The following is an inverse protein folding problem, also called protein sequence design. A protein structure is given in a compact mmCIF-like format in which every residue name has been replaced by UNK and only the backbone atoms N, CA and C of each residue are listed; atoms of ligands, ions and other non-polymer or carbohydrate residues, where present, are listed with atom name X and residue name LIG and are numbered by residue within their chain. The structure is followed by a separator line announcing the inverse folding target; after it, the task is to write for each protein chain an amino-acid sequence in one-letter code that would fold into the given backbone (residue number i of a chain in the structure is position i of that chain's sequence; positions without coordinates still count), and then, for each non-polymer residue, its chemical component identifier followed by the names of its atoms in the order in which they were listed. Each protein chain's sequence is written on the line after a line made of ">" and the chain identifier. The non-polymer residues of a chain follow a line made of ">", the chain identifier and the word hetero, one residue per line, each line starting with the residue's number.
data_IF_955344821456
#
_entry.id   IF_955344821456
#
_cell.length_a   1.000
_cell.length_b   1.000
_cell.length_c   1.000
_cell.angle_alpha   90.00
_cell.angle_beta   90.00
_cell.angle_gamma   90.00
#
_symmetry.space_group_name_H-M   'P 1'
#
loop_
_entity.id
_entity.type
_entity.pdbx_description
1 polymer ?
#
# COMPACT_ATOMS: atom_id res chain seq x y z
N UNK A 1 6.15 20.72 -11.71
CA UNK A 1 5.75 20.79 -10.42
C UNK A 1 4.55 21.68 -10.55
N UNK A 2 3.07 21.49 -10.37
CA UNK A 2 2.50 22.98 -10.85
C UNK A 2 2.63 24.05 -9.75
N UNK A 3 1.99 25.01 -10.33
CA UNK A 3 2.59 26.51 -9.57
C UNK A 3 1.84 26.41 -8.22
N UNK A 4 0.64 26.07 -7.87
CA UNK A 4 0.00 26.04 -6.57
C UNK A 4 1.38 24.81 -5.47
N UNK A 5 1.41 23.86 -6.04
CA UNK A 5 2.45 22.95 -4.99
C UNK A 5 3.86 23.60 -4.74
N UNK A 6 4.44 24.43 -5.95
CA UNK A 6 5.35 25.10 -5.47
C UNK A 6 5.44 26.18 -4.43
N UNK A 7 4.04 26.91 -4.23
CA UNK A 7 3.70 27.73 -3.21
C UNK A 7 3.42 27.37 -1.92
N UNK A 8 2.98 25.98 -1.39
CA UNK A 8 2.87 25.19 -0.63
C UNK A 8 3.93 24.70 0.07
N UNK A 9 5.22 24.05 -1.22
CA UNK A 9 6.14 23.89 -0.38
C UNK A 9 6.96 25.02 -0.25
N UNK A 10 7.04 26.59 -0.67
CA UNK A 10 7.83 27.48 -0.15
C UNK A 10 7.27 28.03 1.58
N UNK A 11 5.88 27.96 1.34
CA UNK A 11 5.32 28.35 2.54
C UNK A 11 5.36 27.23 4.02
N UNK A 12 5.84 25.66 3.08
CA UNK A 12 6.49 24.52 4.71
C UNK A 12 7.52 25.08 4.68
N UNK A 13 8.31 25.60 3.34
CA UNK A 13 10.09 25.86 3.90
C UNK A 13 9.63 26.73 5.02
N UNK A 14 9.29 27.95 4.78
CA UNK A 14 9.14 29.31 5.58
C UNK A 14 8.78 28.71 7.10
N UNK A 15 8.16 27.66 7.55
CA UNK A 15 8.00 27.23 8.48
C UNK A 15 8.99 26.46 9.23
N UNK A 16 9.72 25.28 8.60
CA UNK A 16 10.31 24.53 9.02
C UNK A 16 12.10 24.98 9.02
N UNK A 17 11.84 26.35 8.16
CA UNK A 17 13.30 26.41 7.72
C UNK A 17 14.34 26.64 8.92
N UNK A 18 13.89 26.95 10.30
CA UNK A 18 15.26 26.80 11.65
C UNK A 18 15.69 25.66 12.34
N UNK A 19 14.78 24.79 10.82
CA UNK A 19 15.30 23.00 11.65
C UNK A 19 16.44 22.86 11.39
N UNK A 20 17.47 22.65 11.86
CA UNK A 20 18.89 22.49 11.09
C UNK A 20 19.15 21.39 10.40
N UNK A 21 18.12 20.14 10.76
CA UNK A 21 18.40 18.93 9.97
C UNK A 21 17.64 19.08 8.57
N UNK A 22 16.38 19.50 8.32
CA UNK A 22 15.62 19.72 7.19
C UNK A 22 16.82 20.72 6.34
N UNK A 23 17.21 21.57 6.66
CA UNK A 23 18.42 22.60 5.81
C UNK A 23 19.07 21.61 5.80
N UNK A 24 19.50 20.48 6.48
CA UNK A 24 20.98 19.84 5.74
C UNK A 24 20.08 19.03 4.29
N UNK A 25 19.08 18.28 4.32
CA UNK A 25 18.67 18.10 3.25
C UNK A 25 18.29 18.60 1.84
N UNK A 26 18.38 20.15 1.94
CA UNK A 26 18.33 20.48 0.55
C UNK A 26 19.53 21.44 0.40
N UNK A 27 19.83 21.30 -0.74
CA UNK A 27 21.28 22.42 -1.30
C UNK A 27 20.37 23.82 -1.52
N UNK A 28 21.88 24.39 -1.53
CA UNK A 28 21.68 25.92 -2.06
C UNK A 28 20.40 26.22 -2.87
N UNK A 29 20.87 25.93 -3.64
CA UNK A 29 19.67 26.34 -5.15
C UNK A 29 18.27 25.62 -4.66
N UNK A 30 17.97 24.63 -3.63
CA UNK A 30 16.66 24.10 -3.49
C UNK A 30 15.99 25.37 -2.69
N UNK A 31 17.23 25.79 -1.66
CA UNK A 31 16.65 27.01 -0.69
C UNK A 31 16.25 27.75 -1.27
N UNK A 32 17.44 28.41 -2.17
CA UNK A 32 16.96 29.68 -3.02
C UNK A 32 15.65 30.06 -3.59
N UNK A 33 15.88 28.64 -4.44
CA UNK A 33 14.69 28.27 -5.14
C UNK A 33 13.15 28.23 -4.24
N UNK A 34 12.91 28.00 -3.03
CA UNK A 34 11.71 27.78 -2.06
C UNK A 34 11.45 29.31 -1.49
N UNK A 35 12.59 30.06 -1.30
CA UNK A 35 12.92 31.49 -0.82
C UNK A 35 12.69 32.33 -1.85
N UNK A 36 12.64 32.18 -3.14
CA UNK A 36 11.88 32.71 -4.28
C UNK A 36 10.70 32.67 -4.71
N UNK A 37 10.10 31.50 -4.62
CA UNK A 37 8.92 30.83 -4.54
C UNK A 37 7.87 31.23 -3.68
N UNK A 38 8.31 31.76 -2.28
CA UNK A 38 8.13 32.79 -1.34
C UNK A 38 7.62 34.33 -1.66
N UNK A 39 8.57 34.71 -2.64
CA UNK A 39 8.48 35.81 -2.70
C UNK A 39 7.47 35.97 -3.89
N UNK A 40 7.41 35.39 -4.64
CA UNK A 40 6.08 35.11 -5.79
C UNK A 40 5.37 34.67 -4.91
N UNK A 41 4.66 33.82 -4.09
CA UNK A 41 3.86 33.62 -3.47
C UNK A 41 3.15 35.08 -2.77
N UNK A 42 3.89 35.81 -2.01
CA UNK A 42 3.88 37.25 -1.15
C UNK A 42 3.25 38.20 -2.47
N UNK A 43 3.70 38.42 -3.35
CA UNK A 43 3.12 38.88 -4.67
C UNK A 43 1.78 38.53 -5.08
N UNK A 44 1.17 37.34 -4.91
CA UNK A 44 0.45 36.79 -5.54
C UNK A 44 -0.92 37.15 -5.15
N UNK A 45 -1.93 37.26 -5.85
CA UNK A 45 -3.39 37.69 -5.50
C UNK A 45 -4.04 36.76 -4.16
N UNK A 46 -5.25 37.55 -3.83
CA UNK A 46 -5.83 36.95 -2.85
C UNK A 46 -6.42 35.65 -2.47
N UNK A 47 -6.97 35.62 -3.97
CA UNK A 47 -7.56 34.26 -4.46
C UNK A 47 -6.22 33.28 -4.31
N UNK A 48 -5.32 33.52 -4.79
CA UNK A 48 -4.45 32.06 -5.11
C UNK A 48 -3.64 32.18 -3.56
N UNK A 49 -3.42 33.05 -2.53
CA UNK A 49 -2.78 32.81 -1.62
C UNK A 49 -3.91 31.72 -0.65
N UNK A 50 -5.36 32.12 -0.29
CA UNK A 50 -6.21 31.48 -0.07
C UNK A 50 -6.43 29.80 -0.48
N UNK A 51 -6.63 29.64 -1.84
CA UNK A 51 -6.33 28.54 -2.61
C UNK A 51 -5.00 27.60 -2.30
N UNK A 52 -4.02 28.65 -1.56
CA UNK A 52 -2.39 27.30 -1.60
C UNK A 52 -2.98 27.29 -0.39
N UNK A 53 -3.06 28.69 0.98
CA UNK A 53 -3.49 28.38 2.17
C UNK A 53 -4.17 27.05 2.06
N UNK A 54 -5.64 27.42 2.11
CA UNK A 54 -6.70 26.06 2.15
C UNK A 54 -5.67 24.34 1.62
N UNK A 55 -4.92 24.27 0.58
CA UNK A 55 -4.53 23.31 0.13
C UNK A 55 -3.37 22.63 1.11
N UNK A 56 -2.77 23.58 1.50
CA UNK A 56 -1.76 22.81 2.45
C UNK A 56 -2.69 23.25 4.16
N UNK A 57 -3.38 23.46 4.67
CA UNK A 57 -4.46 23.27 5.78
C UNK A 57 -4.85 21.55 5.40
N UNK A 58 -5.36 21.66 4.39
CA UNK A 58 -5.75 20.13 3.86
C UNK A 58 -4.98 18.93 4.04
N UNK A 59 -3.73 18.92 3.54
CA UNK A 59 -2.32 17.99 3.43
C UNK A 59 -2.00 18.28 5.11
N UNK A 60 -1.91 18.95 5.67
CA UNK A 60 -1.61 18.99 7.49
C UNK A 60 -2.71 18.70 8.13
N UNK A 61 -4.11 18.86 7.91
CA UNK A 61 -5.09 18.42 8.58
C UNK A 61 -4.79 17.38 9.30
N UNK A 62 -5.29 17.22 10.58
CA UNK A 62 -5.80 16.03 11.23
C UNK A 62 -6.88 15.08 11.12
N UNK A 63 -8.12 15.76 10.08
CA UNK A 63 -9.05 15.15 9.73
C UNK A 63 -9.07 14.24 8.59
N UNK A 64 -9.25 12.73 9.21
CA UNK A 64 -9.52 11.54 8.53
C UNK A 64 -10.33 11.37 7.30
N UNK A 65 -10.74 11.24 6.48
CA UNK A 65 -11.65 10.90 5.06
C UNK A 65 -12.54 10.35 5.76
N UNK A 66 -13.81 10.43 5.58
CA UNK A 66 -14.76 9.65 6.21
C UNK A 66 -15.28 8.29 5.07
N UNK A 67 -14.67 8.91 3.68
CA UNK A 67 -15.33 7.74 2.62
C UNK A 67 -14.46 6.43 2.41
N UNK A 68 -13.22 6.20 3.02
CA UNK A 68 -12.80 4.98 3.51
C UNK A 68 -12.96 4.09 4.71
N UNK A 69 -13.75 4.62 5.70
CA UNK A 69 -14.53 4.15 6.93
C UNK A 69 -15.74 3.63 6.27
N UNK A 70 -16.32 4.82 5.91
CA UNK A 70 -17.77 4.26 5.13
C UNK A 70 -17.49 2.73 3.96
N UNK A 71 -16.47 3.09 3.67
CA UNK A 71 -16.36 1.97 2.15
C UNK A 71 -15.84 0.58 3.29
N UNK A 72 -15.16 1.11 3.98
CA UNK A 72 -14.63 -0.83 5.37
C UNK A 72 -16.10 -0.96 5.97
N UNK A 73 -16.83 -0.11 6.02
CA UNK A 73 -18.29 -0.51 7.14
C UNK A 73 -18.97 -1.60 6.12
N UNK A 74 -18.79 -0.86 5.04
CA UNK A 74 -20.27 -1.70 3.74
C UNK A 74 -19.66 -3.13 3.43
N UNK A 75 -18.34 -2.59 2.88
CA UNK A 75 -17.35 -4.12 2.54
C UNK A 75 -17.72 -5.06 3.78
N UNK A 76 -17.20 -4.78 5.03
CA UNK A 76 -17.24 -5.58 6.32
C UNK A 76 -19.17 -6.07 6.18
N UNK A 77 -19.64 -5.48 6.24
CA UNK A 77 -21.38 -5.69 5.96
C UNK A 77 -21.45 -6.68 4.75
N UNK A 78 -21.07 -6.55 3.44
CA UNK A 78 -21.11 -7.52 2.48
C UNK A 78 -20.26 -8.69 2.46
N UNK A 79 -19.34 -8.74 3.10
CA UNK A 79 -18.58 -9.72 3.36
C UNK A 79 -19.42 -11.06 4.19
N UNK A 80 -20.24 -10.42 5.75
CA UNK A 80 -20.97 -10.99 6.84
C UNK A 80 -22.21 -11.69 5.90
N UNK A 81 -22.49 -10.83 4.86
CA UNK A 81 -24.03 -10.76 4.32
C UNK A 81 -23.70 -12.42 3.36
N UNK A 82 -22.22 -12.35 2.27
CA UNK A 82 -22.15 -13.11 1.50
C UNK A 82 -21.34 -14.44 2.53
N UNK A 83 -20.64 -14.19 3.28
CA UNK A 83 -20.40 -15.57 4.27
C UNK A 83 -21.73 -16.48 4.54
N UNK A 84 -22.51 -15.51 5.16
CA UNK A 84 -24.07 -16.41 5.54
C UNK A 84 -24.59 -17.34 4.60
N UNK A 85 -24.86 -16.30 3.26
CA UNK A 85 -25.09 -17.00 2.47
C UNK A 85 -24.19 -18.22 1.57
N UNK A 86 -22.74 -18.02 1.26
CA UNK A 86 -22.42 -19.21 1.21
C UNK A 86 -22.49 -20.25 2.05
N UNK A 87 -22.41 -20.16 3.18
CA UNK A 87 -22.78 -21.27 4.63
C UNK A 87 -24.04 -21.70 4.16
N UNK A 88 -24.89 -21.04 3.90
CA UNK A 88 -26.28 -21.35 3.39
C UNK A 88 -26.39 -22.59 2.27
N UNK A 89 -26.00 -22.23 1.45
CA UNK A 89 -26.34 -22.41 0.03
C UNK A 89 -25.36 -23.40 -0.10
N UNK A 90 -24.01 -23.35 0.27
CA UNK A 90 -22.39 -24.82 0.08
C UNK A 90 -21.65 -25.16 1.50
N UNK A 91 -23.04 -26.00 2.54
CA UNK A 91 -22.59 -26.11 3.54
C UNK A 91 -21.45 -26.86 3.68
N UNK A 92 -21.12 -28.26 2.71
CA UNK A 92 -20.27 -29.22 2.79
C UNK A 92 -19.04 -28.36 2.38
N UNK A 93 -19.24 -27.59 1.74
CA UNK A 93 -17.64 -26.95 1.29
C UNK A 93 -16.39 -26.00 2.26
N UNK A 94 -16.17 -26.73 3.53
CA UNK A 94 -15.88 -25.93 4.60
C UNK A 94 -14.24 -25.41 4.16
N UNK A 95 -13.36 -25.78 4.07
CA UNK A 95 -12.24 -25.51 3.31
C UNK A 95 -12.15 -24.70 2.72
N UNK A 96 -12.88 -24.36 1.70
CA UNK A 96 -13.25 -23.62 0.41
C UNK A 96 -13.85 -22.09 1.19
N UNK A 97 -14.46 -22.07 1.90
CA UNK A 97 -14.71 -20.86 3.07
C UNK A 97 -13.96 -20.31 3.50
N UNK A 98 -12.98 -21.03 4.23
CA UNK A 98 -11.54 -20.68 4.32
C UNK A 98 -10.79 -19.75 3.41
N UNK A 99 -10.56 -20.23 2.51
CA UNK A 99 -9.91 -19.87 1.58
C UNK A 99 -10.08 -18.78 1.09
N UNK A 100 -11.28 -18.85 0.38
CA UNK A 100 -12.52 -17.40 -0.19
C UNK A 100 -12.71 -16.14 0.75
N UNK A 101 -13.00 -16.68 2.08
CA UNK A 101 -13.50 -15.44 3.02
C UNK A 101 -12.47 -14.89 3.55
N UNK A 102 -11.08 -15.36 3.71
CA UNK A 102 -9.93 -14.86 4.15
C UNK A 102 -9.64 -13.52 3.66
N UNK A 103 -8.76 -13.88 2.52
CA UNK A 103 -8.54 -12.73 1.53
C UNK A 103 -9.73 -11.48 1.49
N UNK A 104 -11.02 -12.34 0.97
CA UNK A 104 -12.06 -10.98 1.14
C UNK A 104 -12.36 -10.13 2.47
N UNK A 105 -11.94 -11.02 3.61
CA UNK A 105 -11.84 -10.27 4.94
C UNK A 105 -10.78 -8.98 5.16
N UNK A 106 -9.47 -9.45 4.72
CA UNK A 106 -8.33 -8.78 3.66
C UNK A 106 -9.16 -6.89 3.52
N UNK A 107 -9.75 -7.49 2.18
CA UNK A 107 -10.49 -6.79 1.14
C UNK A 107 -11.27 -5.68 1.57
N UNK A 108 -12.46 -6.28 2.71
CA UNK A 108 -12.96 -5.54 3.28
C UNK A 108 -12.68 -4.25 4.41
N UNK A 109 -11.46 -4.76 5.12
CA UNK A 109 -10.49 -4.42 5.97
C UNK A 109 -9.73 -2.87 5.48
N UNK A 110 -9.48 -3.27 3.75
CA UNK A 110 -8.13 -2.48 3.61
C UNK A 110 -8.55 -0.68 3.52
N UNK A 111 -10.03 -0.74 3.28
CA UNK A 111 -10.58 0.89 3.28
C UNK A 111 -10.41 1.25 4.73
N UNK A 112 -10.52 0.59 5.63
CA UNK A 112 -9.95 0.96 7.35
C UNK A 112 -8.81 1.16 7.39
N UNK A 113 -7.78 0.85 6.72
CA UNK A 113 -6.03 1.20 6.89
C UNK A 113 -5.80 1.88 6.00
N UNK A 114 -6.50 2.44 4.97
CA UNK A 114 -6.27 3.78 4.07
C UNK A 114 -7.15 5.15 5.39
N UNK A 115 -8.04 5.05 6.18
CA UNK A 115 -8.56 5.15 7.00
C UNK A 115 -7.57 5.83 8.65
N UNK A 116 -7.02 5.14 8.59
CA UNK A 116 -5.92 5.15 9.52
C UNK A 116 -4.27 5.99 9.48
N UNK A 117 -4.34 6.34 7.96
CA UNK A 117 -3.08 6.78 7.97
C UNK A 117 -3.74 8.54 7.76
N UNK A 118 -2.59 9.08 7.90
CA UNK A 118 -2.89 10.87 7.51
C UNK A 118 -2.90 11.21 6.64
N UNK A 119 -3.67 12.62 6.58
CA UNK A 119 -3.73 12.94 5.00
C UNK A 119 -2.25 13.19 4.22
N UNK A 120 -1.29 13.58 4.69
CA UNK A 120 0.01 13.14 4.34
C UNK A 120 0.67 12.38 3.63
N UNK A 121 0.66 11.20 4.75
CA UNK A 121 1.20 9.53 4.28
C UNK A 121 0.10 9.78 2.86
N UNK A 122 -1.50 9.35 3.40
CA UNK A 122 -2.11 9.04 1.63
C UNK A 122 -1.20 9.40 1.05
N UNK A 123 -1.19 10.92 0.70
CA UNK A 123 -1.16 11.83 -0.71
C UNK A 123 0.64 11.29 -0.89
N UNK A 124 1.60 11.20 0.07
CA UNK A 124 3.08 10.87 -0.18
C UNK A 124 3.36 9.65 -0.59
N UNK A 125 2.63 8.41 -0.58
CA UNK A 125 2.66 6.80 -0.36
C UNK A 125 1.73 6.38 -1.43
N UNK A 126 0.59 7.14 -1.76
CA UNK A 126 0.12 6.57 -2.72
C UNK A 126 -0.27 7.06 -4.03
N UNK A 127 1.03 7.95 -4.33
CA UNK A 127 1.53 8.81 -5.59
C UNK A 127 1.63 7.64 -6.59
N UNK A 128 1.45 7.96 -8.36
CA UNK A 128 2.28 7.05 -9.10
C UNK A 128 3.26 7.90 -9.47
N UNK A 129 4.60 7.39 -8.68
CA UNK A 129 5.73 7.56 -9.28
C UNK A 129 6.10 7.19 -10.19
N UNK A 130 6.07 7.80 -11.21
CA UNK A 130 6.34 7.90 -13.19
C UNK A 130 7.29 7.70 -13.54
N UNK A 131 8.34 7.68 -12.92
CA UNK A 131 10.07 7.89 -13.00
C UNK A 131 10.27 6.35 -14.14
N UNK A 132 10.89 5.90 -14.81
CA UNK A 132 11.17 5.33 -15.47
C UNK A 132 11.96 3.98 -14.78
N UNK A 133 12.87 4.42 -13.76
CA UNK A 133 13.08 3.55 -13.43
C UNK A 133 12.01 2.87 -11.88
N UNK A 134 11.85 3.35 -11.74
CA UNK A 134 9.91 3.24 -10.66
C UNK A 134 9.38 2.04 -11.55
N UNK A 135 8.83 2.35 -12.42
CA UNK A 135 8.37 1.40 -13.70
C UNK A 135 9.07 0.13 -13.73
N UNK A 136 10.83 0.32 -14.05
CA UNK A 136 11.24 -0.67 -14.12
C UNK A 136 11.48 -1.63 -12.90
N UNK A 137 11.55 -1.21 -12.11
CA UNK A 137 11.63 -2.16 -10.83
C UNK A 137 10.72 -2.42 -10.42
N UNK A 138 9.37 -2.02 -10.79
CA UNK A 138 8.17 -2.91 -10.34
C UNK A 138 7.64 -3.51 -11.38
N UNK A 139 7.95 -3.83 -12.64
CA UNK A 139 7.89 -5.06 -13.67
C UNK A 139 8.45 -6.09 -12.91
N UNK A 140 10.20 -5.93 -12.57
CA UNK A 140 10.92 -7.00 -11.98
C UNK A 140 10.55 -7.78 -10.54
N UNK A 141 9.84 -6.27 -10.07
CA UNK A 141 9.22 -7.18 -8.44
C UNK A 141 7.77 -7.49 -9.19
N UNK A 142 7.13 -7.23 -9.86
CA UNK A 142 6.08 -7.96 -10.38
C UNK A 142 6.36 -9.43 -10.87
N UNK A 143 7.40 -9.43 -11.68
CA UNK A 143 7.79 -10.86 -12.13
C UNK A 143 8.38 -11.99 -11.04
N UNK A 144 9.24 -11.31 -10.12
CA UNK A 144 9.48 -12.00 -9.26
C UNK A 144 8.41 -12.61 -8.32
N UNK A 145 8.12 -11.76 -7.67
CA UNK A 145 6.47 -12.00 -6.99
C UNK A 145 5.35 -13.36 -7.84
N UNK A 146 5.49 -13.36 -9.23
CA UNK A 146 4.61 -14.20 -9.90
C UNK A 146 5.52 -15.52 -9.96
N UNK A 147 6.84 -15.47 -10.07
CA UNK A 147 7.88 -16.66 -9.93
C UNK A 147 7.87 -17.30 -8.56
N UNK A 148 7.87 -16.25 -7.39
CA UNK A 148 7.78 -16.98 -6.13
C UNK A 148 6.76 -17.38 -5.66
N UNK A 149 5.45 -17.07 -6.12
CA UNK A 149 3.80 -17.41 -5.89
C UNK A 149 4.04 -18.90 -6.54
N UNK A 150 4.14 -18.85 -7.95
CA UNK A 150 4.14 -19.81 -8.94
C UNK A 150 5.19 -21.31 -8.15
N UNK A 151 6.23 -21.03 -7.26
CA UNK A 151 7.28 -21.79 -6.75
C UNK A 151 6.08 -22.54 -5.13
N UNK A 152 5.44 -21.20 -4.58
CA UNK A 152 4.78 -21.94 -3.51
C UNK A 152 3.25 -22.71 -3.95
N UNK A 153 2.84 -21.89 -5.20
CA UNK A 153 1.42 -23.07 -5.73
C UNK A 153 1.87 -24.16 -6.38
N UNK A 154 3.25 -24.61 -6.52
CA UNK A 154 2.66 -26.10 -7.37
C UNK A 154 2.57 -27.24 -6.77
N UNK A 155 1.82 -27.04 -5.40
CA UNK A 155 1.54 -28.28 -4.82
C UNK A 155 -0.13 -28.06 -4.22
N UNK A 156 -0.24 -26.80 -4.19
CA UNK A 156 -1.53 -26.61 -3.85
C UNK A 156 -2.81 -27.49 -4.61
N UNK A 157 -3.46 -28.29 -4.38
CA UNK A 157 -4.71 -29.17 -4.90
C UNK A 157 -5.88 -28.07 -4.84
N UNK A 158 -5.45 -27.62 -6.00
CA UNK A 158 -6.97 -26.95 -7.10
C UNK A 158 -7.72 -28.13 -8.01
N UNK A 159 -7.55 -28.81 -7.32
CA UNK A 159 -8.30 -30.24 -7.94
C UNK A 159 -9.43 -29.70 -8.82
N UNK A 160 -9.80 -29.03 -8.84
CA UNK A 160 -11.28 -28.37 -9.72
C UNK A 160 -10.99 -26.95 -10.26
N UNK A 161 -11.71 -26.20 -11.45
CA UNK A 161 -11.90 -24.71 -11.82
C UNK A 161 -12.37 -24.32 -10.75
N UNK A 162 -12.36 -23.35 -9.84
CA UNK A 162 -14.29 -22.82 -9.26
C UNK A 162 -14.68 -22.54 -10.13
N UNK A 163 -15.96 -22.54 -10.00
CA UNK A 163 -16.99 -22.22 -10.37
C UNK A 163 -16.81 -20.42 -10.62
N UNK A 164 -17.39 -19.53 -11.63
CA UNK A 164 -17.48 -18.48 -11.92
C UNK A 164 -18.06 -17.40 -10.35
N UNK A 165 -18.74 -17.74 -9.55
CA UNK A 165 -19.13 -17.46 -8.58
C UNK A 165 -17.93 -17.47 -7.31
N UNK A 166 -17.31 -18.42 -6.83
CA UNK A 166 -16.49 -18.81 -6.29
C UNK A 166 -14.89 -18.32 -6.86
N UNK A 167 -14.53 -17.89 -8.45
CA UNK A 167 -13.55 -17.24 -9.26
C UNK A 167 -13.52 -15.84 -8.46
N UNK A 168 -14.90 -15.35 -9.03
CA UNK A 168 -15.07 -13.69 -8.90
C UNK A 168 -14.72 -13.73 -6.98
N UNK A 169 -15.64 -13.89 -6.70
CA UNK A 169 -15.21 -13.91 -5.03
C UNK A 169 -13.78 -13.99 -5.05
N UNK A 170 -12.81 -14.83 -4.79
CA UNK A 170 -11.44 -15.30 -5.25
C UNK A 170 -10.37 -14.15 -5.41
N UNK A 171 -10.68 -13.76 -7.28
CA UNK A 171 -10.25 -12.71 -7.37
C UNK A 171 -10.47 -11.32 -6.61
N UNK A 172 -11.61 -11.13 -6.81
CA UNK A 172 -12.22 -9.60 -5.74
C UNK A 172 -10.99 -9.73 -4.19
N UNK A 173 -11.14 -10.49 -3.65
CA UNK A 173 -10.85 -10.81 -2.34
C UNK A 173 -8.92 -10.83 -2.60
N UNK A 174 -8.48 -11.39 -3.28
CA UNK A 174 -6.66 -11.60 -3.98
C UNK A 174 -6.07 -10.53 -4.74
N UNK A 175 -7.04 -9.31 -5.07
CA UNK A 175 -6.82 -8.33 -5.78
C UNK A 175 -6.79 -6.91 -4.80
N UNK A 176 -7.52 -6.92 -3.90
CA UNK A 176 -7.97 -5.75 -2.85
C UNK A 176 -6.81 -6.32 -1.82
N UNK A 177 -6.74 -6.86 -0.85
CA UNK A 177 -6.81 -7.93 0.19
C UNK A 177 -4.87 -7.32 0.48
N UNK A 178 -3.94 -6.84 -0.65
CA UNK A 178 -2.99 -6.69 -0.81
C UNK A 178 -2.75 -4.78 -0.35
N UNK A 179 -3.58 -4.26 -0.67
CA UNK A 179 -3.76 -2.92 -0.15
C UNK A 179 -4.03 -3.07 1.33
N UNK A 180 -4.39 -3.76 2.19
CA UNK A 180 -4.40 -3.95 3.84
C UNK A 180 -2.95 -4.36 4.11
N UNK A 181 -2.54 -5.12 3.75
CA UNK A 181 -1.14 -6.00 3.70
C UNK A 181 -0.24 -5.17 3.93
N UNK A 182 0.20 -4.71 2.46
CA UNK A 182 1.26 -3.19 1.86
C UNK A 182 0.73 -2.08 3.26
N UNK A 183 -0.12 -1.55 3.77
CA UNK A 183 -0.70 -0.47 4.76
C UNK A 183 0.43 -1.20 5.83
N UNK A 184 -0.25 -2.26 6.05
CA UNK A 184 0.31 -3.05 7.36
C UNK A 184 1.82 -3.03 7.62
N UNK A 185 2.32 -3.96 6.53
CA UNK A 185 3.94 -4.50 6.61
C UNK A 185 4.95 -3.21 5.79
N UNK A 186 4.55 -2.60 5.29
CA UNK A 186 5.23 -1.45 3.92
C UNK A 186 5.44 0.16 4.45
N UNK A 187 4.22 0.32 6.04
CA UNK A 187 4.24 0.87 6.46
C UNK A 187 4.26 1.16 7.89
N UNK A 188 3.30 0.69 8.63
CA UNK A 188 2.84 0.74 9.83
C UNK A 188 3.75 0.18 10.85
N UNK A 189 4.22 -1.69 10.18
CA UNK A 189 5.00 -1.74 10.99
C UNK A 189 6.67 -1.27 10.75
N UNK A 190 7.02 -1.42 9.81
CA UNK A 190 8.45 -0.73 9.49
C UNK A 190 8.67 0.56 10.13
N UNK A 191 7.65 1.36 10.18
CA UNK A 191 8.06 2.88 10.64
C UNK A 191 7.70 3.21 12.07
N UNK A 192 7.88 1.71 12.68
CA UNK A 192 8.23 1.83 14.08
C UNK A 192 9.51 1.09 14.39
N UNK A 193 10.56 0.74 13.20
CA UNK A 193 11.43 0.44 13.67
C UNK A 193 13.20 0.93 12.89
N UNK A 194 13.78 1.70 13.51
CA UNK A 194 15.07 2.12 12.98
C UNK A 194 14.12 4.04 12.07
N UNK A 195 15.53 4.34 11.58
CA UNK A 195 15.12 5.47 11.22
C UNK A 195 14.70 5.60 9.22
N UNK A 196 13.88 5.97 8.63
CA UNK A 196 13.95 6.00 7.28
C UNK A 196 15.60 5.45 6.30
N UNK A 197 14.93 5.01 5.69
CA UNK A 197 13.79 4.46 4.52
C UNK A 197 13.24 3.12 5.57
N UNK A 198 13.72 2.84 6.86
CA UNK A 198 13.72 1.88 7.90
C UNK A 198 14.06 0.30 7.29
N UNK A 199 15.11 0.05 7.04
CA UNK A 199 15.91 -0.90 6.36
C UNK A 199 15.36 -2.32 7.62
N UNK A 200 15.85 -2.04 8.62
CA UNK A 200 15.97 -2.49 9.59
C UNK A 200 13.98 -3.31 9.57
N UNK A 201 13.28 -2.20 9.61
CA UNK A 201 12.02 -2.93 10.05
C UNK A 201 11.27 -3.47 8.93
N UNK A 202 11.97 -3.05 7.80
CA UNK A 202 11.53 -4.05 6.44
C UNK A 202 11.49 -5.30 6.75
N UNK A 203 13.21 -5.62 6.96
CA UNK A 203 13.45 -6.84 7.17
C UNK A 203 12.64 -8.06 8.05
N UNK A 204 12.40 -7.12 9.49
CA UNK A 204 11.12 -7.48 10.09
C UNK A 204 10.22 -7.96 9.76
N UNK A 205 9.77 -6.64 9.30
CA UNK A 205 8.09 -7.40 8.40
C UNK A 205 8.41 -7.89 7.16
N UNK A 206 9.20 -8.41 6.69
CA UNK A 206 9.18 -9.68 6.00
C UNK A 206 9.37 -11.04 6.44
N UNK A 207 9.76 -10.91 7.82
CA UNK A 207 9.98 -11.86 8.95
C UNK A 207 8.29 -12.36 9.32
N UNK A 208 7.98 -10.92 9.71
CA UNK A 208 6.56 -11.55 10.39
C UNK A 208 5.41 -11.34 9.24
N UNK A 209 5.37 -11.11 8.09
CA UNK A 209 5.27 -11.46 6.57
C UNK A 209 4.58 -13.14 6.52
N UNK A 210 6.35 -13.58 6.16
CA UNK A 210 6.51 -15.21 6.53
C UNK A 210 5.82 -15.79 7.69
N UNK A 211 5.92 -15.32 8.57
CA UNK A 211 5.46 -16.43 10.02
C UNK A 211 3.62 -16.18 9.75
N UNK A 212 3.14 -15.49 9.35
CA UNK A 212 1.28 -15.09 8.62
C UNK A 212 1.08 -15.68 7.64
N UNK A 213 2.24 -16.20 6.91
CA UNK A 213 1.81 -16.98 5.53
C UNK A 213 2.14 -18.62 5.65
N UNK A 214 2.82 -18.97 6.48
CA UNK A 214 3.43 -20.17 6.18
C UNK A 214 2.03 -20.63 7.14
N UNK A 215 1.38 -21.76 6.27
CA UNK A 215 0.74 -22.58 7.18
C UNK A 215 0.92 -23.58 7.77
N UNK A 216 0.40 -24.40 8.78
CA UNK A 216 0.72 -25.32 10.25
C UNK A 216 2.21 -25.98 9.30
N UNK A 217 2.93 -26.22 8.23
CA UNK A 217 3.64 -26.75 7.53
C UNK A 217 5.26 -26.07 8.17
N UNK A 218 5.93 -26.10 8.86
CA UNK A 218 7.15 -25.41 9.05
C UNK A 218 8.30 -26.44 8.02
N UNK A 219 7.69 -26.69 7.08
CA UNK A 219 8.92 -25.96 5.37
C UNK A 219 9.58 -25.28 5.58
N UNK A 220 10.46 -25.38 5.49
CA UNK A 220 11.93 -23.95 5.30
C UNK A 220 11.92 -23.74 3.91
N UNK A 221 11.58 -24.78 3.07
CA UNK A 221 11.54 -24.31 1.58
C UNK A 221 10.43 -22.60 1.46
N UNK A 222 9.31 -23.36 1.44
CA UNK A 222 8.63 -22.65 1.90
C UNK A 222 8.20 -21.46 2.52
N UNK A 223 8.76 -21.12 3.66
CA UNK A 223 8.95 -19.92 4.43
C UNK A 223 10.52 -18.95 3.88
N UNK A 224 10.95 -19.92 2.90
CA UNK A 224 12.17 -19.40 2.13
C UNK A 224 11.47 -17.87 1.08
N UNK A 225 10.62 -18.88 0.17
CA UNK A 225 9.96 -18.24 -0.39
C UNK A 225 8.63 -16.95 -0.30
N UNK A 226 7.97 -17.32 0.81
CA UNK A 226 7.24 -16.16 1.70
C UNK A 226 8.21 -15.26 2.26
N UNK A 227 9.56 -15.22 2.74
CA UNK A 227 10.10 -14.33 2.93
C UNK A 227 10.68 -13.49 1.92
N UNK A 228 11.04 -14.25 0.91
CA UNK A 228 11.71 -13.93 -0.67
C UNK A 228 10.41 -12.37 -1.10
N UNK A 229 8.88 -13.28 -1.06
CA UNK A 229 7.94 -11.88 -1.42
C UNK A 229 8.25 -10.95 -0.41
N UNK A 230 8.41 -11.48 0.58
CA UNK A 230 8.26 -9.77 1.68
C UNK A 230 9.12 -8.74 1.56
N UNK A 231 9.90 -9.76 1.14
CA UNK A 231 11.63 -8.48 1.05
C UNK A 231 11.97 -7.74 -0.35
N UNK A 232 11.22 -8.63 -1.44
CA UNK A 232 10.76 -7.67 -2.80
C UNK A 232 10.03 -6.64 -2.84
N UNK A 233 8.69 -6.91 -1.76
CA UNK A 233 7.44 -6.17 -1.61
C UNK A 233 8.12 -4.80 -1.16
N UNK A 234 9.20 -5.37 0.27
CA UNK A 234 9.63 -4.34 0.86
C UNK A 234 10.82 -3.19 -0.11
N UNK A 235 11.87 -3.94 -0.85
CA UNK A 235 12.25 -3.52 -1.86
C UNK A 235 11.32 -2.92 -2.31
N UNK A 236 10.42 -2.96 -2.79
CA UNK A 236 9.90 -2.40 -3.87
C UNK A 236 9.10 -1.01 -3.19
N UNK A 237 9.12 -1.10 -2.15
CA UNK A 237 8.32 0.12 -1.06
C UNK A 237 9.95 1.35 -1.04
N UNK A 238 10.63 0.58 -0.64
CA UNK A 238 12.16 1.85 -0.23
C UNK A 238 12.40 2.36 -1.30
N UNK A 239 12.49 1.40 -2.48
CA UNK A 239 13.07 2.15 -4.33
C UNK A 239 11.89 3.34 -4.70
N UNK A 240 10.75 3.04 -4.47
CA UNK A 240 9.90 3.69 -5.17
C UNK A 240 9.22 5.15 -3.85
N UNK A 241 9.79 5.01 -3.14
CA UNK A 241 9.29 5.85 -1.83
C UNK A 241 7.61 5.88 -2.36
N UNK A 242 7.08 4.67 -2.39
CA UNK A 242 5.40 4.14 -2.63
C UNK A 242 4.84 3.31 -2.84
N UNK A 243 3.60 3.35 -1.69
CA UNK A 243 2.61 2.18 -1.06
C UNK A 243 2.12 1.64 -2.38
N UNK A 244 2.02 2.58 -3.49
CA UNK A 244 1.03 2.26 -4.87
C UNK A 244 1.62 1.09 -5.44
N UNK A 245 2.96 0.91 -5.60
CA UNK A 245 3.33 -0.02 -6.81
C UNK A 245 3.67 -1.26 -6.20
N UNK A 246 3.90 -1.46 -4.40
CA UNK A 246 4.18 -2.73 -3.93
C UNK A 246 2.62 -2.93 -4.12
N UNK A 247 1.97 -2.14 -3.71
CA UNK A 247 0.06 -2.52 -3.63
C UNK A 247 -0.02 -3.43 -5.65
N UNK A 248 0.36 -2.62 -6.05
CA UNK A 248 0.32 -3.09 -7.73
C UNK A 248 0.76 -4.04 -8.22
N UNK A 249 1.88 -4.78 -7.68
CA UNK A 249 2.39 -5.61 -8.14
C UNK A 249 2.09 -6.29 -7.18
N UNK A 250 1.97 -6.78 -5.89
CA UNK A 250 1.23 -7.86 -5.11
C UNK A 250 -0.07 -7.86 -5.99
N UNK A 251 -0.90 -7.60 -5.91
CA UNK A 251 -2.55 -7.42 -6.63
C UNK A 251 -2.34 -8.05 -7.82
N UNK A 252 -1.53 -7.92 -8.72
CA UNK A 252 -1.12 -8.10 -10.19
C UNK A 252 -0.66 -9.56 -9.75
N UNK A 253 -0.19 -9.88 -9.28
CA UNK A 253 0.96 -11.25 -8.77
C UNK A 253 0.06 -12.63 -8.55
N UNK A 254 -1.13 -12.24 -7.37
CA UNK A 254 -2.03 -12.59 -6.80
C UNK A 254 -2.88 -12.85 -7.65
N UNK A 255 -3.71 -12.03 -8.68
CA UNK A 255 -4.51 -12.28 -9.59
C UNK A 255 -4.04 -13.59 -11.18
N UNK A 256 -3.02 -12.94 -11.02
CA UNK A 256 -1.97 -13.71 -12.16
C UNK A 256 -2.29 -15.33 -11.39
N UNK A 257 -1.78 -15.94 -10.63
CA UNK A 257 -1.63 -16.92 -9.72
C UNK A 257 -2.70 -17.11 -10.11
N UNK A 258 -3.89 -16.78 -9.82
CA UNK A 258 -4.99 -17.35 -9.30
C UNK A 258 -6.14 -17.47 -10.58
N UNK A 259 -5.52 -16.75 -11.89
CA UNK A 259 -5.84 -17.02 -13.13
C UNK A 259 -5.29 -18.32 -13.94
N UNK A 260 -4.22 -18.31 -13.71
CA UNK A 260 -3.06 -19.41 -14.20
C UNK A 260 -3.48 -20.64 -13.73
N UNK A 261 -4.13 -21.51 -12.73
CA UNK A 261 -4.42 -22.40 -12.28
C UNK A 261 -6.12 -22.65 -12.35
#
# INVERSE_FOLDING_TARGET
>A
MSKRNRYSAALLWRLVRSTADLQGFLSNKEKQELDDQYQQYKRAGPEEKKVSSLQLRAILSKRRPLLPAVMGILGTVAWIALLIFHSAKYPQKELLRFYLFQPLLLAAFAPFSLYLLDNLERKLYFRLDARPSSLFVSLLGFTALTMLLASINQDLPFARSPDRFHLTLLVIGVAIAPLFEEIAFRQWLPSKIGLDPHWAGHAISALVFTVLHIPTTLDPEMATYYYLCGATLSLLRIQTDSLLWPFLAHAAANVSMVLAG
#
